data_IF_156687607098
#
_entry.id   IF_156687607098
#
_cell.length_a   1.000
_cell.length_b   1.000
_cell.length_c   1.000
_cell.angle_alpha   90.00
_cell.angle_beta   90.00
_cell.angle_gamma   90.00
#
_symmetry.space_group_name_H-M   'P 1'
#
loop_
_entity.id
_entity.type
_entity.pdbx_description
1 polymer ?
#
# COMPACT_ATOMS: atom_id res chain seq x y z
N UNK A 1 28.74 21.03 -26.03
CA UNK A 1 27.40 19.95 -26.58
C UNK A 1 26.92 19.62 -25.82
N UNK A 2 26.77 19.62 -23.82
CA UNK A 2 25.71 19.50 -23.07
C UNK A 2 25.05 20.77 -22.71
N UNK A 3 25.17 21.58 -22.98
CA UNK A 3 25.04 23.18 -22.39
C UNK A 3 24.06 23.30 -23.55
N UNK A 4 24.31 23.07 -25.08
CA UNK A 4 23.57 23.85 -26.23
C UNK A 4 21.78 22.83 -26.41
N UNK A 5 21.99 21.27 -26.09
CA UNK A 5 21.22 20.54 -25.85
C UNK A 5 20.51 21.21 -24.91
N UNK A 6 20.26 21.00 -23.88
CA UNK A 6 20.17 21.31 -22.45
C UNK A 6 18.58 22.77 -22.76
N UNK A 7 19.36 24.04 -23.33
CA UNK A 7 18.69 24.86 -23.84
C UNK A 7 17.52 24.90 -24.81
N UNK A 8 17.60 23.73 -25.62
CA UNK A 8 16.56 22.95 -26.83
C UNK A 8 15.54 22.01 -25.46
N UNK A 9 15.74 21.82 -24.46
CA UNK A 9 14.48 20.78 -23.88
C UNK A 9 15.38 19.52 -23.85
N UNK A 10 16.07 19.10 -24.73
CA UNK A 10 17.00 17.92 -24.54
C UNK A 10 17.77 17.40 -23.59
N UNK A 11 17.16 16.32 -22.35
CA UNK A 11 17.74 16.10 -21.36
C UNK A 11 18.46 14.61 -21.26
N UNK A 12 19.30 15.14 -20.90
CA UNK A 12 20.00 13.17 -21.05
C UNK A 12 19.96 13.02 -19.51
N UNK A 13 19.04 12.18 -19.24
CA UNK A 13 18.39 11.74 -17.67
C UNK A 13 18.60 10.28 -17.10
N UNK A 14 19.94 10.51 -16.67
CA UNK A 14 20.82 9.47 -16.35
C UNK A 14 20.27 8.96 -15.11
N UNK A 15 19.45 10.09 -14.14
CA UNK A 15 18.77 8.87 -13.31
C UNK A 15 17.58 10.33 -12.77
N UNK A 16 16.58 10.35 -12.10
CA UNK A 16 15.61 11.11 -11.34
C UNK A 16 15.38 10.76 -10.20
N UNK A 17 15.25 11.88 -9.13
CA UNK A 17 15.38 11.51 -7.70
C UNK A 17 13.83 12.17 -7.86
N UNK A 18 12.81 11.16 -6.62
CA UNK A 18 11.61 11.72 -6.52
C UNK A 18 12.06 11.85 -5.01
N UNK A 19 11.43 13.38 -5.13
CA UNK A 19 11.29 13.98 -3.80
C UNK A 19 10.42 14.14 -2.58
N UNK A 20 9.78 13.83 -1.36
CA UNK A 20 8.50 14.35 -1.67
C UNK A 20 8.93 15.44 -0.34
N UNK A 21 8.04 16.47 -1.24
CA UNK A 21 8.06 17.58 -0.41
C UNK A 21 7.00 17.61 0.92
N UNK A 22 5.56 17.04 0.92
CA UNK A 22 4.95 17.38 2.14
C UNK A 22 4.36 15.90 2.23
N UNK A 23 4.53 15.61 3.17
CA UNK A 23 3.82 13.63 3.61
C UNK A 23 2.81 14.21 4.75
N UNK A 24 2.30 15.17 5.29
CA UNK A 24 1.56 15.28 6.15
C UNK A 24 0.38 15.40 5.60
N UNK A 25 -0.01 16.35 4.62
CA UNK A 25 -1.28 16.08 4.19
C UNK A 25 -1.83 15.37 3.43
N UNK A 26 -1.02 14.48 2.58
CA UNK A 26 -1.03 13.04 2.16
C UNK A 26 -1.82 11.93 2.65
N UNK A 27 -0.86 11.98 4.08
CA UNK A 27 -1.08 10.91 4.85
C UNK A 27 -2.69 11.43 5.90
N UNK A 28 -2.70 12.77 6.48
CA UNK A 28 -4.13 13.12 6.81
C UNK A 28 -5.67 13.04 5.42
N UNK A 29 -4.57 13.10 4.19
CA UNK A 29 -5.71 12.87 3.19
C UNK A 29 -6.36 10.87 3.29
N UNK A 30 -5.11 10.53 3.32
CA UNK A 30 -5.80 9.00 3.03
C UNK A 30 -6.36 8.48 4.09
N UNK A 31 -6.09 8.88 5.24
CA UNK A 31 -6.58 8.53 6.99
C UNK A 31 -7.97 9.14 7.11
N UNK A 32 -8.19 10.59 6.05
CA UNK A 32 -10.05 10.54 6.53
C UNK A 32 -10.84 9.59 5.21
N UNK A 33 -10.07 9.52 4.01
CA UNK A 33 -11.07 7.94 3.18
C UNK A 33 -10.88 7.29 4.22
N UNK A 34 -9.81 6.58 5.03
CA UNK A 34 -9.96 5.26 5.73
C UNK A 34 -10.63 5.13 6.14
N UNK A 35 -11.09 6.80 7.16
CA UNK A 35 -12.33 6.27 8.09
C UNK A 35 -13.52 6.48 7.55
N UNK A 36 -14.37 7.18 6.59
CA UNK A 36 -15.10 7.51 5.75
C UNK A 36 -15.22 5.77 5.24
N UNK A 37 -14.43 5.18 4.91
CA UNK A 37 -14.50 3.36 4.29
C UNK A 37 -15.09 2.71 5.46
N UNK A 38 -14.72 3.32 6.86
CA UNK A 38 -14.66 1.62 7.79
C UNK A 38 -15.94 2.27 8.38
N UNK A 39 -16.48 3.47 8.18
CA UNK A 39 -17.50 3.94 9.00
C UNK A 39 -18.82 3.60 8.26
N UNK A 40 -18.82 3.75 6.54
CA UNK A 40 -19.47 2.86 5.57
C UNK A 40 -19.43 1.23 5.58
N UNK A 41 -18.64 0.96 5.87
CA UNK A 41 -18.59 -0.53 6.04
C UNK A 41 -19.38 -1.04 7.04
N UNK A 42 -18.89 -0.56 8.62
CA UNK A 42 -19.78 -0.85 9.68
C UNK A 42 -21.43 -0.28 9.34
N UNK A 43 -22.04 0.78 8.67
CA UNK A 43 -23.11 0.90 8.54
C UNK A 43 -23.70 -0.26 7.34
N UNK A 44 -23.47 -0.51 6.57
CA UNK A 44 -23.41 -1.49 5.70
C UNK A 44 -23.41 -2.47 6.54
N UNK A 45 -23.09 -3.67 7.22
CA UNK A 45 -23.12 -4.73 7.93
C UNK A 45 -24.25 -4.52 9.15
N UNK A 46 -24.02 -3.54 9.27
CA UNK A 46 -25.21 -3.40 10.32
C UNK A 46 -26.67 -3.51 9.32
N UNK A 47 -27.34 -3.04 8.55
CA UNK A 47 -28.22 -3.11 7.22
C UNK A 47 -28.24 -4.47 7.29
N UNK A 48 -27.22 -5.21 6.90
CA UNK A 48 -26.97 -6.71 6.61
C UNK A 48 -28.06 -7.57 8.13
N UNK A 49 -27.80 -7.02 9.01
CA UNK A 49 -28.37 -7.48 10.62
C UNK A 49 -27.24 -7.63 11.31
N UNK A 50 -26.51 -7.15 11.27
CA UNK A 50 -24.84 -7.59 12.20
C UNK A 50 -25.20 -6.37 13.49
N UNK A 51 -25.85 -6.82 14.11
CA UNK A 51 -26.30 -5.52 15.21
C UNK A 51 -24.94 -5.31 15.66
N UNK A 52 -24.24 -3.94 15.50
CA UNK A 52 -23.48 -3.81 16.63
C UNK A 52 -22.29 -3.94 16.28
N UNK A 53 -21.78 -4.14 15.14
CA UNK A 53 -20.22 -4.02 15.46
C UNK A 53 -19.65 -3.27 15.66
N UNK A 54 -19.04 -2.69 16.92
CA UNK A 54 -18.60 -1.65 17.38
C UNK A 54 -17.08 -2.26 17.42
N UNK A 55 -16.42 -0.81 16.36
CA UNK A 55 -14.34 -1.11 16.05
C UNK A 55 -14.47 -0.79 17.70
N UNK A 56 -13.59 -1.66 18.19
CA UNK A 56 -13.05 -1.65 19.66
C UNK A 56 -11.79 -1.29 19.09
N UNK A 57 -10.70 -1.83 18.74
CA UNK A 57 -8.92 -1.97 18.36
C UNK A 57 -9.01 -1.63 17.24
N UNK A 58 -8.47 -0.38 16.75
CA UNK A 58 -7.36 -0.75 15.35
C UNK A 58 -6.03 -1.66 15.83
N UNK A 59 -6.44 -3.08 14.86
CA UNK A 59 -5.29 -4.05 15.57
C UNK A 59 -3.94 -3.64 14.25
N UNK A 60 -4.22 -3.22 13.77
CA UNK A 60 -2.70 -2.89 12.29
C UNK A 60 -3.43 -1.81 11.27
N UNK A 61 -2.21 -0.76 11.13
CA UNK A 61 -2.10 0.24 10.72
C UNK A 61 -0.52 0.12 9.88
N UNK A 62 -0.77 0.04 8.47
CA UNK A 62 0.75 -0.18 7.49
C UNK A 62 0.58 0.65 6.65
N UNK A 63 0.82 1.68 6.80
CA UNK A 63 1.42 2.67 5.42
C UNK A 63 2.70 1.95 4.99
N UNK A 64 2.65 2.13 3.69
CA UNK A 64 3.45 1.78 2.56
C UNK A 64 3.65 3.10 1.53
N UNK A 65 4.66 3.38 1.23
CA UNK A 65 5.18 4.29 0.07
C UNK A 65 5.94 3.23 -0.63
N UNK A 66 5.57 3.05 -2.19
CA UNK A 66 6.32 2.87 -3.36
C UNK A 66 6.44 4.38 -4.42
N UNK A 67 8.13 4.02 -4.51
CA UNK A 67 8.45 4.88 -5.69
C UNK A 67 8.73 4.02 -6.97
N UNK A 68 8.47 5.25 -7.63
CA UNK A 68 8.24 4.68 -9.43
C UNK A 68 9.68 3.63 -9.90
N UNK A 69 11.01 3.97 -9.62
CA UNK A 69 11.90 3.52 -9.77
C UNK A 69 11.13 1.71 -9.83
N UNK A 70 10.77 1.48 -8.50
CA UNK A 70 10.38 -0.22 -7.98
C UNK A 70 9.86 -0.98 -9.16
N UNK A 71 8.85 0.57 -9.76
CA UNK A 71 7.57 -0.54 -10.54
C UNK A 71 8.20 -0.66 -12.32
N UNK A 72 9.47 -0.28 -11.95
CA UNK A 72 9.95 -0.70 -13.80
C UNK A 72 10.19 -2.14 -13.66
N UNK A 73 9.66 -2.68 -14.83
CA UNK A 73 9.78 -4.14 -15.17
C UNK A 73 11.05 -4.16 -16.09
N UNK A 74 11.57 -5.30 -16.77
CA UNK A 74 12.51 -5.36 -18.18
C UNK A 74 11.34 -6.34 -18.60
N UNK A 75 11.07 -6.38 -19.99
CA UNK A 75 10.50 -6.86 -20.85
C UNK A 75 11.21 -7.47 -21.52
N UNK A 76 11.37 -9.05 -21.90
CA UNK A 76 12.53 -9.45 -23.15
C UNK A 76 11.20 -10.52 -24.08
N UNK A 77 11.70 -10.29 -25.30
CA UNK A 77 11.00 -10.62 -26.36
C UNK A 77 11.28 -12.80 -26.34
N UNK A 78 9.89 -13.48 -25.88
CA UNK A 78 10.16 -14.84 -25.79
C UNK A 78 10.86 -15.04 -27.30
N UNK A 79 10.80 -14.52 -28.35
CA UNK A 79 10.82 -15.29 -29.73
C UNK A 79 12.39 -14.38 -30.51
N UNK A 80 12.99 -14.89 -30.87
CA UNK A 80 13.98 -13.95 -31.75
C UNK A 80 13.82 -14.96 -32.66
N UNK A 81 13.91 -13.89 -34.58
CA UNK A 81 13.77 -14.63 -35.58
C UNK A 81 14.82 -14.97 -35.76
N UNK A 82 14.98 -16.59 -35.87
CA UNK A 82 15.84 -17.41 -36.19
C UNK A 82 16.35 -17.32 -37.90
N UNK A 83 17.07 -17.09 -38.65
CA UNK A 83 17.82 -17.42 -40.10
C UNK A 83 18.00 -18.89 -40.08
N UNK A 84 16.70 -19.20 -40.69
CA UNK A 84 17.54 -20.80 -41.23
C UNK A 84 17.68 -21.01 -42.78
N UNK A 85 18.98 -20.56 -42.34
CA UNK A 85 20.45 -20.58 -43.72
C UNK A 85 21.22 -22.06 -43.75
N UNK A 86 21.28 -22.26 -45.32
CA UNK A 86 22.39 -23.55 -45.08
C UNK A 86 23.69 -23.22 -44.12
N UNK A 87 24.29 -24.12 -43.41
CA UNK A 87 25.06 -23.87 -42.18
C UNK A 87 26.20 -24.18 -42.85
N UNK A 88 26.78 -25.18 -44.46
CA UNK A 88 27.80 -25.15 -44.58
C UNK A 88 28.71 -23.79 -45.64
N UNK A 89 28.03 -22.49 -45.38
CA UNK A 89 28.88 -21.89 -45.85
C UNK A 89 28.89 -20.30 -45.19
N UNK A 90 28.34 -20.20 -43.74
CA UNK A 90 27.91 -19.22 -43.13
C UNK A 90 27.82 -19.13 -41.69
N UNK A 91 28.36 -18.20 -41.55
CA UNK A 91 28.37 -18.47 -39.06
C UNK A 91 27.14 -17.77 -39.00
N UNK A 92 26.37 -18.12 -38.14
CA UNK A 92 24.97 -17.41 -37.97
C UNK A 92 25.53 -17.27 -36.35
N UNK A 93 25.98 -16.35 -36.38
CA UNK A 93 26.09 -14.75 -35.02
C UNK A 93 24.16 -14.44 -34.47
N UNK A 94 23.86 -15.21 -33.65
CA UNK A 94 22.55 -15.00 -33.18
C UNK A 94 23.12 -13.57 -32.30
N UNK A 95 22.08 -12.41 -32.75
CA UNK A 95 21.75 -10.97 -31.93
C UNK A 95 21.30 -11.46 -30.49
N UNK A 96 21.96 -11.06 -29.63
CA UNK A 96 21.21 -10.75 -28.05
C UNK A 96 19.75 -10.34 -28.33
N UNK A 97 18.84 -11.05 -27.81
CA UNK A 97 17.56 -10.73 -27.42
C UNK A 97 17.82 -8.88 -26.82
N UNK A 98 17.11 -7.72 -27.38
CA UNK A 98 16.88 -6.80 -26.74
C UNK A 98 15.93 -6.80 -25.87
N UNK A 99 16.28 -6.36 -24.81
CA UNK A 99 15.20 -6.09 -23.20
C UNK A 99 14.79 -4.26 -23.28
N UNK A 100 13.66 -4.27 -23.07
CA UNK A 100 13.09 -3.04 -23.20
C UNK A 100 12.41 -2.79 -21.33
N UNK A 101 12.29 -1.44 -20.87
CA UNK A 101 12.33 -1.33 -19.94
C UNK A 101 10.07 -0.60 -19.90
N UNK A 102 9.24 -1.24 -18.91
CA UNK A 102 8.24 -0.68 -18.97
C UNK A 102 7.74 -0.14 -17.26
N UNK A 103 6.83 0.84 -16.97
CA UNK A 103 6.42 1.24 -15.93
C UNK A 103 5.38 0.26 -15.26
N UNK A 104 5.69 -0.26 -14.53
CA UNK A 104 4.05 -1.05 -14.57
C UNK A 104 3.54 -0.26 -12.86
N UNK A 105 2.75 0.46 -12.51
CA UNK A 105 2.16 0.73 -11.72
C UNK A 105 1.27 -0.18 -9.84
N UNK A 106 1.50 -0.15 -9.45
CA UNK A 106 0.83 -0.32 -8.87
C UNK A 106 -0.99 -0.51 -8.87
N UNK A 107 -1.79 -1.78 -9.17
CA UNK A 107 -2.64 -2.08 -9.54
C UNK A 107 -3.67 -1.32 -8.08
N UNK A 108 -4.94 -0.99 -8.37
CA UNK A 108 -5.45 -0.71 -7.88
C UNK A 108 -7.11 -1.83 -6.98
N UNK A 109 -6.60 -3.26 -7.71
CA UNK A 109 -7.17 -4.40 -7.46
C UNK A 109 -7.03 -4.66 -5.52
N UNK A 110 -7.95 -5.10 -5.32
CA UNK A 110 -7.93 -5.72 -3.74
C UNK A 110 -7.95 -3.77 -2.64
N UNK A 111 -7.97 -3.22 -3.48
CA UNK A 111 -8.36 -1.65 -2.05
C UNK A 111 -9.67 -1.50 -2.40
N UNK A 112 -10.57 -0.97 -0.99
CA UNK A 112 -11.67 -0.76 -0.99
C UNK A 112 -12.07 0.80 -1.42
N UNK A 113 -10.82 2.02 -1.70
CA UNK A 113 -11.08 2.57 -2.80
C UNK A 113 -9.47 2.98 -2.85
N UNK A 114 -9.68 3.87 -4.58
CA UNK A 114 -8.19 4.37 -5.32
C UNK A 114 -8.38 5.65 -5.42
N UNK A 115 -7.33 6.78 -4.93
CA UNK A 115 -7.66 7.63 -5.39
C UNK A 115 -6.51 8.27 -5.92
N UNK A 116 -7.33 8.96 -7.06
CA UNK A 116 -6.42 9.37 -8.18
C UNK A 116 -6.29 7.80 -9.10
N UNK A 117 -7.08 8.02 -9.54
CA UNK A 117 -6.87 6.02 -10.31
C UNK A 117 -5.69 6.27 -11.58
N UNK A 118 -6.00 7.50 -12.36
CA UNK A 118 -5.63 7.43 -13.50
C UNK A 118 -4.09 8.25 -13.45
N UNK A 119 -3.14 7.41 -13.74
CA UNK A 119 -1.52 7.76 -13.78
C UNK A 119 -1.22 7.61 -15.23
N UNK A 120 -0.90 8.92 -15.38
CA UNK A 120 -0.46 9.14 -17.17
C UNK A 120 1.43 9.28 -16.85
N UNK A 121 1.76 9.41 -15.43
CA UNK A 121 3.51 10.02 -15.47
C UNK A 121 3.62 8.76 -14.73
N UNK A 122 4.71 8.49 -13.88
CA UNK A 122 5.52 7.53 -12.96
C UNK A 122 5.30 8.58 -11.71
N UNK A 123 4.76 8.16 -10.52
CA UNK A 123 4.07 9.17 -9.72
C UNK A 123 4.54 8.15 -8.34
N UNK A 124 5.10 8.87 -7.43
CA UNK A 124 5.09 7.80 -5.68
C UNK A 124 3.67 7.28 -5.65
N UNK A 125 3.47 6.55 -5.19
CA UNK A 125 2.07 6.07 -4.69
C UNK A 125 2.34 5.72 -3.42
N UNK A 126 1.50 5.58 -2.57
CA UNK A 126 0.72 5.95 -0.87
C UNK A 126 -0.34 4.67 -1.12
N UNK A 127 -0.06 3.56 -0.16
CA UNK A 127 -1.33 2.83 0.62
C UNK A 127 -1.25 3.07 2.07
N UNK A 128 -2.21 2.76 2.30
CA UNK A 128 -2.67 2.13 4.17
C UNK A 128 -3.67 1.44 4.57
N UNK A 129 -3.21 0.22 4.78
CA UNK A 129 -3.89 -0.81 5.62
C UNK A 129 -4.10 -0.86 6.61
N UNK A 130 -5.22 -0.85 6.85
CA UNK A 130 -6.08 -1.00 7.98
C UNK A 130 -6.72 -2.05 8.69
N UNK A 131 -6.44 -2.72 9.49
CA UNK A 131 -7.05 -3.91 10.10
C UNK A 131 -8.01 -3.33 11.59
N UNK A 132 -9.27 -3.64 11.66
CA UNK A 132 -10.01 -3.30 12.74
C UNK A 132 -10.42 -4.40 13.60
N UNK A 133 -10.30 -4.81 14.61
CA UNK A 133 -11.11 -5.69 15.39
C UNK A 133 -12.37 -5.29 15.83
N UNK A 134 -13.71 -5.88 15.82
CA UNK A 134 -14.92 -5.16 15.71
C UNK A 134 -15.18 -6.29 16.72
N UNK A 135 -16.18 -5.82 18.16
CA UNK A 135 -16.68 -7.03 18.97
C UNK A 135 -18.18 -7.11 18.78
N UNK A 136 -18.55 -8.53 18.37
CA UNK A 136 -19.94 -8.36 18.19
C UNK A 136 -20.28 -9.10 19.69
N UNK A 137 -21.65 -7.89 20.19
CA UNK A 137 -22.48 -8.30 21.09
C UNK A 137 -22.87 -9.87 21.47
N UNK A 138 -22.24 -10.41 22.37
CA UNK A 138 -22.49 -11.85 22.54
C UNK A 138 -23.58 -11.58 23.39
N UNK A 139 -25.16 -12.16 22.81
CA UNK A 139 -26.22 -12.66 23.52
C UNK A 139 -26.12 -13.26 24.84
N UNK A 140 -25.42 -12.42 25.68
CA UNK A 140 -25.89 -12.98 26.64
C UNK A 140 -24.41 -13.33 28.17
N UNK A 141 -23.66 -12.01 27.82
CA UNK A 141 -22.64 -11.97 29.03
C UNK A 141 -22.75 -9.93 29.06
N UNK A 142 -23.89 -10.25 30.13
CA UNK A 142 -24.00 -8.76 30.95
C UNK A 142 -22.66 -9.44 31.77
N UNK A 143 -21.59 -8.44 31.48
CA UNK A 143 -20.57 -8.35 32.89
C UNK A 143 -21.26 -7.56 34.05
N UNK A 144 -21.42 -7.51 34.74
CA UNK A 144 -21.85 -7.27 35.68
C UNK A 144 -21.11 -6.72 36.38
N UNK A 145 -20.84 -5.40 35.55
CA UNK A 145 -19.84 -4.24 36.19
C UNK A 145 -19.63 -4.33 37.81
N UNK A 146 -18.55 -5.10 38.20
CA UNK A 146 -18.48 -4.80 39.46
C UNK A 146 -18.53 -3.79 40.30
N UNK A 147 -19.45 -3.02 41.47
CA UNK A 147 -19.51 -2.03 41.42
C UNK A 147 -17.80 -1.59 42.21
N UNK A 148 -17.20 -0.37 40.84
CA UNK A 148 -16.07 0.35 41.42
C UNK A 148 -16.79 0.80 42.82
N UNK A 149 -16.37 0.24 43.84
CA UNK A 149 -16.53 1.21 45.32
C UNK A 149 -15.58 2.06 44.93
N UNK A 150 -15.65 3.41 44.97
CA UNK A 150 -14.54 4.25 45.24
C UNK A 150 -14.01 4.56 46.32
N UNK A 151 -12.16 3.62 46.05
CA UNK A 151 -11.43 3.60 47.67
C UNK A 151 -10.95 4.51 47.69
N UNK A 152 -10.75 5.46 48.56
CA UNK A 152 -10.01 6.36 48.96
C UNK A 152 -8.24 6.24 49.27
N UNK A 153 -7.74 6.83 48.16
CA UNK A 153 -6.01 6.53 48.51
C UNK A 153 -5.58 5.73 50.11
N UNK A 154 -5.48 4.42 49.95
CA UNK A 154 -4.55 3.74 50.99
C UNK A 154 -3.50 3.31 49.94
N UNK A 155 -2.03 3.28 49.54
CA UNK A 155 -0.88 3.03 49.66
C UNK A 155 -0.91 1.74 50.59
N UNK A 156 -0.90 0.57 50.56
CA UNK A 156 -0.75 -0.54 51.40
C UNK A 156 -0.11 -1.71 50.43
N UNK A 157 1.11 -1.88 50.22
CA UNK A 157 2.24 -3.14 49.59
C UNK A 157 1.83 -4.34 50.64
N UNK A 158 1.52 -5.22 49.84
CA UNK A 158 1.70 -6.50 50.43
C UNK A 158 1.80 -7.55 49.11
N UNK A 159 3.25 -8.32 49.39
CA UNK A 159 3.63 -9.20 48.55
C UNK A 159 3.42 -10.36 49.58
N UNK A 160 2.64 -11.41 48.76
CA UNK A 160 2.42 -12.67 48.83
C UNK A 160 2.30 -13.82 47.94
N UNK A 161 2.89 -15.06 48.30
CA UNK A 161 3.32 -16.11 46.83
C UNK A 161 2.56 -17.12 47.10
N UNK A 162 2.02 -17.80 46.29
CA UNK A 162 1.96 -18.86 45.58
C UNK A 162 0.84 -19.85 46.37
N UNK A 163 0.32 -21.16 45.91
CA UNK A 163 0.63 -21.77 44.73
C UNK A 163 -0.47 -21.31 43.74
#
# INVERSE_FOLDING_TARGET
>A
MASSAAQLGIYDLVKVDYVIKELAPIQAQLQAATARILKAKTERYNQFGVKSLVATQVVADNPSIYYPLSGYKSYQAAQSNTIELRRDRYTIENALKTSTYYFNPLDGNGFDAVINPVIIEPVIQFTSYVKVRCNMPQPGKTEIAKPVVPNPAFTRFKVELLP
#
